data_IF_674678328116
#
_entry.id   IF_674678328116
#
_cell.length_a   1.000
_cell.length_b   1.000
_cell.length_c   1.000
_cell.angle_alpha   90.00
_cell.angle_beta   90.00
_cell.angle_gamma   90.00
#
_symmetry.space_group_name_H-M   'P 1'
#
loop_
_entity.id
_entity.type
_entity.pdbx_description
1 polymer ?
#
# COMPACT_ATOMS: atom_id res chain seq x y z
N UNK A 1 -23.96 -1.23 -28.22
CA UNK A 1 -25.16 -0.60 -28.19
C UNK A 1 -26.18 -1.84 -29.36
N UNK A 2 -27.28 -1.64 -28.98
CA UNK A 2 -28.48 -2.87 -29.55
C UNK A 2 -28.92 -2.61 -31.04
N UNK A 3 -28.90 -1.16 -31.01
CA UNK A 3 -29.15 -0.86 -32.42
C UNK A 3 -27.84 -0.53 -33.89
N UNK A 4 -27.40 0.04 -33.26
CA UNK A 4 -25.90 0.71 -33.98
C UNK A 4 -24.97 -0.69 -33.99
N UNK A 5 -24.94 -1.52 -33.22
CA UNK A 5 -23.89 -1.83 -32.77
C UNK A 5 -22.90 -0.99 -32.53
N UNK A 6 -22.62 0.42 -31.57
CA UNK A 6 -21.78 0.46 -31.43
C UNK A 6 -20.90 0.33 -30.09
N UNK A 7 -19.94 -0.03 -30.31
CA UNK A 7 -18.60 -0.78 -29.23
C UNK A 7 -18.18 -0.01 -28.40
N UNK A 8 -18.15 -0.61 -27.40
CA UNK A 8 -17.17 0.01 -26.22
C UNK A 8 -16.45 -1.21 -25.65
N UNK A 9 -15.04 -1.35 -25.25
CA UNK A 9 -14.20 -2.03 -25.46
C UNK A 9 -12.88 -1.81 -24.26
N UNK A 10 -12.78 -1.74 -23.44
CA UNK A 10 -11.71 -1.59 -22.22
C UNK A 10 -11.17 -3.22 -21.47
N UNK A 11 -9.91 -2.72 -21.63
CA UNK A 11 -9.12 -4.30 -20.04
C UNK A 11 -9.20 -3.95 -19.06
N UNK A 12 -9.29 -4.78 -18.28
CA UNK A 12 -9.49 -4.74 -17.21
C UNK A 12 -9.14 -5.63 -16.11
N UNK A 13 -8.34 -5.78 -15.05
CA UNK A 13 -7.42 -6.66 -14.46
C UNK A 13 -8.10 -8.15 -14.23
N UNK A 14 -9.22 -8.22 -14.01
CA UNK A 14 -9.74 -9.50 -13.35
C UNK A 14 -11.52 -9.45 -13.98
N UNK A 15 -12.25 -10.55 -14.18
CA UNK A 15 -13.16 -10.81 -13.65
C UNK A 15 -13.96 -10.43 -12.71
N UNK A 16 -13.62 -9.65 -11.90
CA UNK A 16 -14.29 -9.99 -10.46
C UNK A 16 -15.80 -8.86 -10.34
N UNK A 17 -16.42 -8.36 -9.76
CA UNK A 17 -17.27 -7.51 -9.54
C UNK A 17 -17.20 -6.44 -9.21
N UNK A 18 -16.33 -6.26 -8.42
CA UNK A 18 -15.40 -4.51 -8.41
C UNK A 18 -15.11 -4.38 -9.93
N UNK A 19 -14.29 -4.67 -10.76
CA UNK A 19 -13.89 -4.63 -12.23
C UNK A 19 -15.32 -4.27 -13.09
N UNK A 20 -15.93 -5.60 -13.15
CA UNK A 20 -17.14 -5.29 -14.07
C UNK A 20 -18.27 -4.24 -13.50
N UNK A 21 -18.44 -4.24 -12.40
CA UNK A 21 -19.03 -2.73 -12.18
C UNK A 21 -18.54 -1.64 -12.82
N UNK A 22 -16.60 -1.19 -12.10
CA UNK A 22 -16.10 -0.14 -12.97
C UNK A 22 -16.28 0.00 -14.18
N UNK A 23 -16.41 -1.26 -14.89
CA UNK A 23 -16.45 -1.39 -16.42
C UNK A 23 -17.98 -0.32 -16.84
N UNK A 24 -19.02 -1.33 -16.08
CA UNK A 24 -20.21 -0.38 -16.58
C UNK A 24 -20.34 0.98 -16.35
N UNK A 25 -19.66 1.65 -15.19
CA UNK A 25 -19.69 3.06 -14.96
C UNK A 25 -18.66 3.72 -16.11
N UNK A 26 -17.42 3.03 -16.44
CA UNK A 26 -16.95 3.92 -17.42
C UNK A 26 -17.39 3.68 -18.95
N UNK A 27 -18.50 2.73 -18.88
CA UNK A 27 -19.18 2.82 -20.29
C UNK A 27 -20.23 3.78 -20.42
N UNK A 28 -21.11 3.53 -19.30
CA UNK A 28 -21.84 4.51 -19.02
C UNK A 28 -21.20 5.83 -19.56
N UNK A 29 -20.51 6.40 -19.24
CA UNK A 29 -19.76 7.78 -18.93
C UNK A 29 -19.23 7.59 -20.79
N UNK A 30 -18.52 6.94 -21.08
CA UNK A 30 -18.28 6.64 -22.76
C UNK A 30 -19.32 6.89 -23.35
N UNK A 31 -20.44 6.36 -23.35
CA UNK A 31 -21.85 6.85 -24.04
C UNK A 31 -22.07 7.83 -23.58
N UNK A 32 -21.68 8.40 -23.16
CA UNK A 32 -22.49 9.84 -22.60
C UNK A 32 -24.01 9.69 -21.75
N UNK A 33 -24.08 8.67 -21.25
CA UNK A 33 -26.03 8.09 -21.26
C UNK A 33 -25.62 6.95 -20.75
N UNK A 34 -27.54 6.71 -20.04
CA UNK A 34 -27.19 5.40 -19.49
C UNK A 34 -28.45 4.32 -20.28
N UNK A 35 -28.23 3.37 -20.65
CA UNK A 35 -29.58 2.40 -21.70
C UNK A 35 -30.60 2.20 -20.60
N UNK A 36 -31.89 1.88 -20.98
CA UNK A 36 -32.64 1.32 -20.61
C UNK A 36 -32.74 -0.35 -20.00
N UNK A 37 -31.95 -0.77 -20.80
CA UNK A 37 -31.49 -2.30 -20.52
C UNK A 37 -30.01 -2.73 -20.90
N UNK A 38 -29.61 -3.19 -20.10
CA UNK A 38 -27.92 -3.91 -20.03
C UNK A 38 -28.89 -5.13 -20.32
N UNK A 39 -27.64 -5.96 -20.82
CA UNK A 39 -28.18 -7.27 -21.12
C UNK A 39 -26.65 -8.13 -20.81
N UNK A 40 -26.25 -8.42 -19.63
CA UNK A 40 -24.80 -9.03 -19.46
C UNK A 40 -25.78 -10.80 -20.01
N UNK A 41 -24.04 -11.24 -19.93
CA UNK A 41 -24.05 -12.44 -20.28
C UNK A 41 -23.96 -12.96 -18.77
N UNK A 42 -24.24 -14.53 -18.14
CA UNK A 42 -24.89 -15.20 -17.30
C UNK A 42 -23.32 -15.70 -16.43
N UNK A 43 -22.38 -14.74 -15.94
CA UNK A 43 -21.40 -14.44 -15.61
C UNK A 43 -21.82 -14.52 -13.95
N UNK A 44 -21.28 -14.94 -13.08
CA UNK A 44 -21.45 -15.78 -11.42
C UNK A 44 -20.80 -14.17 -11.00
N UNK A 45 -20.72 -13.21 -11.34
CA UNK A 45 -20.29 -11.49 -10.66
C UNK A 45 -22.07 -11.26 -11.22
N UNK A 46 -22.59 -11.33 -11.98
CA UNK A 46 -23.73 -10.71 -12.24
C UNK A 46 -25.11 -11.92 -11.47
N UNK A 47 -24.76 -12.99 -11.47
CA UNK A 47 -26.05 -13.79 -11.21
C UNK A 47 -25.88 -15.02 -9.92
N UNK A 48 -26.51 -14.53 -8.80
CA UNK A 48 -26.00 -15.59 -7.52
C UNK A 48 -26.49 -17.00 -7.53
N UNK A 49 -27.71 -16.66 -8.26
CA UNK A 49 -28.85 -18.02 -9.07
C UNK A 49 -29.15 -17.75 -9.55
N UNK A 50 -29.62 -18.57 -11.53
CA UNK A 50 -30.38 -18.30 -12.23
C UNK A 50 -31.61 -19.07 -11.42
N UNK A 51 -32.78 -18.18 -11.32
CA UNK A 51 -34.40 -18.70 -11.54
C UNK A 51 -34.96 -17.96 -12.54
N UNK A 52 -35.83 -18.51 -13.04
CA UNK A 52 -36.65 -18.40 -14.42
C UNK A 52 -37.57 -17.17 -13.97
N UNK A 53 -38.16 -17.01 -12.31
CA UNK A 53 -38.85 -15.84 -12.34
C UNK A 53 -38.40 -15.04 -11.46
N UNK A 54 -37.41 -15.23 -10.40
CA UNK A 54 -36.51 -14.25 -9.42
C UNK A 54 -34.52 -14.04 -9.99
N UNK A 55 -34.64 -13.79 -10.91
CA UNK A 55 -32.80 -14.33 -11.07
C UNK A 55 -32.24 -13.28 -9.59
N UNK A 56 -31.92 -14.02 -9.13
CA UNK A 56 -30.77 -13.50 -6.97
C UNK A 56 -30.21 -13.07 -8.26
N UNK A 57 -29.84 -11.72 -8.05
CA UNK A 57 -29.25 -10.45 -9.06
C UNK A 57 -28.59 -10.24 -8.04
N UNK A 58 -26.61 -10.09 -8.14
CA UNK A 58 -25.74 -9.99 -6.92
C UNK A 58 -26.29 -8.23 -6.47
N UNK A 59 -26.23 -8.11 -5.21
CA UNK A 59 -27.29 -7.18 -4.61
C UNK A 59 -26.38 -6.14 -4.90
N UNK A 60 -25.24 -6.12 -5.12
CA UNK A 60 -24.23 -4.60 -5.26
C UNK A 60 -23.88 -4.34 -6.89
N UNK A 61 -24.72 -5.37 -8.17
CA UNK A 61 -25.23 -5.06 -9.35
C UNK A 61 -26.47 -4.59 -9.31
N UNK A 62 -27.28 -5.01 -9.06
CA UNK A 62 -28.79 -4.61 -8.37
C UNK A 62 -28.43 -3.41 -8.07
N UNK A 63 -27.92 -2.68 -6.93
CA UNK A 63 -27.70 -1.68 -6.52
C UNK A 63 -27.09 -0.59 -7.56
N UNK A 64 -26.19 -0.88 -8.18
CA UNK A 64 -25.50 -0.35 -9.75
C UNK A 64 -26.89 0.22 -10.47
N UNK A 65 -27.39 -0.63 -10.93
CA UNK A 65 -28.46 -0.55 -11.69
C UNK A 65 -30.14 0.38 -11.31
N UNK A 66 -29.94 0.20 -10.07
CA UNK A 66 -31.37 1.06 -9.14
C UNK A 66 -30.04 2.80 -9.01
N UNK A 67 -28.93 3.00 -8.96
CA UNK A 67 -27.98 4.05 -9.38
C UNK A 67 -28.65 4.79 -10.73
N UNK A 68 -28.43 4.04 -11.80
CA UNK A 68 -28.11 4.59 -12.78
C UNK A 68 -30.17 4.33 -13.55
N UNK A 69 -31.11 3.65 -13.17
CA UNK A 69 -31.97 3.60 -13.41
C UNK A 69 -32.18 2.52 -14.64
N UNK A 70 -31.35 1.25 -14.46
CA UNK A 70 -30.88 0.59 -16.18
C UNK A 70 -32.07 -0.47 -15.49
N UNK A 71 -32.78 -1.24 -16.72
CA UNK A 71 -32.74 -2.46 -15.79
C UNK A 71 -31.76 -3.40 -16.39
N UNK A 72 -31.28 -4.90 -15.52
CA UNK A 72 -30.72 -5.51 -15.70
C UNK A 72 -31.22 -6.73 -16.00
N UNK A 73 -31.05 -7.22 -17.18
CA UNK A 73 -32.10 -8.19 -18.43
C UNK A 73 -31.07 -9.34 -18.71
N UNK A 74 -30.25 -10.71 -17.63
CA UNK A 74 -29.41 -11.34 -17.59
C UNK A 74 -29.80 -11.96 -18.90
N UNK A 75 -29.00 -12.74 -20.00
CA UNK A 75 -29.71 -13.32 -21.17
C UNK A 75 -29.86 -14.95 -20.64
N UNK A 76 -30.49 -15.80 -21.30
CA UNK A 76 -30.95 -17.32 -20.90
C UNK A 76 -29.45 -18.09 -21.11
N UNK A 77 -29.99 -18.88 -19.88
CA UNK A 77 -28.67 -20.19 -20.18
C UNK A 77 -28.80 -21.12 -21.65
N UNK A 78 -27.58 -21.25 -21.93
CA UNK A 78 -27.81 -22.27 -23.71
C UNK A 78 -29.10 -20.97 -24.68
N UNK A 79 -29.19 -19.89 -25.26
CA UNK A 79 -29.99 -19.24 -25.73
C UNK A 79 -28.86 -18.07 -26.34
N UNK A 80 -28.18 -18.59 -27.12
CA UNK A 80 -27.41 -17.64 -27.40
C UNK A 80 -27.90 -16.30 -28.62
N UNK A 81 -29.55 -16.35 -28.96
CA UNK A 81 -30.13 -15.01 -29.48
C UNK A 81 -30.56 -13.96 -28.66
N UNK A 82 -30.39 -14.12 -27.25
CA UNK A 82 -30.59 -13.12 -26.42
C UNK A 82 -29.62 -12.42 -26.34
N UNK A 83 -28.40 -12.40 -26.86
CA UNK A 83 -26.76 -11.95 -26.63
C UNK A 83 -26.03 -11.46 -28.15
N UNK A 84 -26.52 -11.75 -29.24
CA UNK A 84 -25.59 -12.13 -30.34
C UNK A 84 -25.18 -10.88 -30.70
N UNK A 85 -25.44 -9.55 -30.08
CA UNK A 85 -25.28 -8.56 -30.65
C UNK A 85 -23.83 -8.19 -29.91
N UNK A 86 -23.88 -8.88 -28.74
CA UNK A 86 -22.29 -8.94 -28.08
C UNK A 86 -21.33 -9.53 -28.10
N UNK A 87 -21.88 -11.05 -28.89
CA UNK A 87 -20.92 -12.24 -29.01
C UNK A 87 -20.51 -11.06 -30.85
N UNK A 88 -21.27 -10.93 -31.37
CA UNK A 88 -20.53 -10.08 -32.58
C UNK A 88 -19.74 -9.42 -32.18
N UNK A 89 -20.12 -8.31 -31.19
CA UNK A 89 -19.09 -7.22 -30.75
C UNK A 89 -17.66 -7.38 -30.08
N UNK A 90 -17.75 -8.63 -29.32
CA UNK A 90 -16.95 -9.59 -29.24
C UNK A 90 -15.61 -10.20 -30.14
N UNK A 91 -16.53 -10.97 -31.16
CA UNK A 91 -15.38 -11.10 -32.26
C UNK A 91 -14.62 -10.18 -33.35
N UNK A 92 -15.57 -8.82 -33.50
CA UNK A 92 -15.01 -7.57 -33.97
C UNK A 92 -13.94 -6.96 -33.09
N UNK A 93 -14.06 -6.58 -31.71
CA UNK A 93 -13.13 -6.69 -30.57
C UNK A 93 -11.53 -7.06 -31.05
N UNK A 94 -11.97 -8.38 -31.04
CA UNK A 94 -10.90 -9.06 -31.31
C UNK A 94 -10.49 -9.23 -32.44
N UNK A 95 -10.90 -9.17 -33.36
CA UNK A 95 -10.26 -8.82 -35.11
C UNK A 95 -9.47 -7.44 -35.31
N UNK A 96 -10.61 -6.24 -34.71
CA UNK A 96 -9.92 -5.06 -34.75
C UNK A 96 -8.92 -4.38 -33.85
N UNK A 97 -9.05 -5.64 -32.60
CA UNK A 97 -8.22 -3.92 -31.12
C UNK A 97 -7.35 -5.45 -31.17
N UNK A 98 -7.25 -6.74 -30.75
CA UNK A 98 -6.75 -7.59 -29.91
C UNK A 98 -5.47 -8.05 -31.28
N UNK A 99 -6.32 -8.20 -32.53
CA UNK A 99 -5.56 -9.20 -33.46
C UNK A 99 -4.03 -7.89 -33.96
N UNK A 100 -4.21 -6.79 -33.94
CA UNK A 100 -3.58 -5.54 -33.91
C UNK A 100 -2.54 -5.09 -32.55
N UNK A 101 -3.30 -5.78 -31.47
CA UNK A 101 -2.11 -5.10 -30.71
C UNK A 101 -1.15 -6.42 -30.11
N UNK A 102 -1.16 -7.98 -31.13
CA UNK A 102 -0.89 -8.57 -30.70
C UNK A 102 0.93 -9.03 -30.49
N UNK A 103 1.30 -8.10 -30.89
CA UNK A 103 2.70 -8.22 -31.19
C UNK A 103 2.95 -6.97 -30.28
N UNK A 104 2.73 -6.28 -29.80
CA UNK A 104 2.82 -5.25 -28.51
C UNK A 104 3.06 -5.79 -27.49
N UNK A 105 4.20 -5.53 -26.25
CA UNK A 105 4.10 -5.61 -25.14
C UNK A 105 3.76 -4.64 -24.52
N UNK A 106 2.52 -4.81 -23.26
CA UNK A 106 2.63 -3.70 -22.05
C UNK A 106 3.05 -4.12 -21.16
N UNK A 107 3.17 -3.05 -20.28
CA UNK A 107 3.81 -2.98 -18.42
C UNK A 107 2.88 -2.46 -17.91
N UNK A 108 1.26 -1.87 -18.31
CA UNK A 108 0.63 -1.52 -17.48
C UNK A 108 -0.69 -1.88 -18.21
N UNK A 109 -1.79 -1.60 -16.91
CA UNK A 109 -3.28 -2.02 -17.42
C UNK A 109 -3.29 -0.66 -17.87
N UNK A 110 -2.92 0.92 -18.05
CA UNK A 110 -2.80 2.14 -18.24
C UNK A 110 -2.78 1.94 -19.65
N UNK A 111 -1.27 1.93 -20.10
CA UNK A 111 -0.76 1.66 -21.53
C UNK A 111 -1.54 0.97 -22.29
N UNK A 112 -1.93 -0.15 -22.05
CA UNK A 112 -2.79 -1.09 -22.94
C UNK A 112 -4.11 -0.11 -23.18
N UNK A 113 -4.81 0.42 -22.20
CA UNK A 113 -6.05 0.58 -22.37
C UNK A 113 -5.41 2.31 -23.23
N UNK A 114 -4.41 3.32 -23.20
CA UNK A 114 -4.00 3.65 -24.10
C UNK A 114 -3.97 3.68 -25.21
N UNK A 115 -3.47 2.17 -25.99
CA UNK A 115 -3.38 1.26 -26.90
C UNK A 115 -4.71 0.58 -27.82
N UNK A 116 -5.64 1.03 -27.08
CA UNK A 116 -7.17 0.23 -27.04
C UNK A 116 -8.04 1.48 -27.46
N UNK A 117 -8.27 2.41 -26.59
CA UNK A 117 -9.00 3.71 -27.34
C UNK A 117 -8.51 4.08 -29.17
N UNK A 118 -7.40 4.46 -29.56
CA UNK A 118 -7.30 4.64 -30.80
C UNK A 118 -7.92 3.61 -31.88
N UNK A 119 -8.01 2.16 -31.17
CA UNK A 119 -8.35 1.54 -32.13
C UNK A 119 -10.13 1.03 -32.12
N UNK A 120 -10.02 1.14 -31.38
CA UNK A 120 -12.03 1.27 -30.34
C UNK A 120 -12.71 2.86 -31.81
N UNK A 121 -12.04 3.70 -31.55
CA UNK A 121 -12.33 4.92 -32.42
C UNK A 121 -12.48 4.59 -33.73
N UNK A 122 -11.59 3.95 -34.33
CA UNK A 122 -11.11 3.59 -35.88
C UNK A 122 -12.71 1.98 -36.21
N UNK A 123 -12.87 1.17 -35.36
CA UNK A 123 -13.66 0.54 -35.23
C UNK A 123 -15.11 1.30 -35.32
N UNK A 124 -15.61 1.92 -34.40
CA UNK A 124 -16.44 2.96 -34.66
C UNK A 124 -17.26 3.83 -35.47
N UNK A 125 -15.93 4.13 -36.04
CA UNK A 125 -16.07 5.59 -37.33
C UNK A 125 -15.89 4.40 -38.45
N UNK A 126 -15.24 3.23 -38.43
CA UNK A 126 -15.44 2.72 -39.89
C UNK A 126 -17.01 2.43 -40.51
N UNK A 127 -16.79 2.91 -41.91
CA UNK A 127 -18.42 2.68 -42.57
C UNK A 127 -18.24 0.95 -42.66
N UNK A 128 -19.50 1.12 -42.09
CA UNK A 128 -20.25 -0.83 -42.24
C UNK A 128 -20.61 -0.70 -43.87
N UNK A 129 -20.01 -2.01 -44.54
CA UNK A 129 -20.22 -2.03 -46.14
C UNK A 129 -22.42 -2.39 -46.35
N UNK A 130 -22.60 -2.58 -45.09
CA UNK A 130 -24.24 -3.26 -45.73
C UNK A 130 -24.97 -2.11 -45.22
N UNK A 131 -24.57 -1.10 -44.32
CA UNK A 131 -25.38 -0.17 -43.52
C UNK A 131 -24.80 1.64 -44.54
N UNK A 132 -23.68 1.40 -45.27
CA UNK A 132 -23.85 2.74 -45.91
C UNK A 132 -23.15 3.49 -44.70
N UNK A 133 -23.03 3.19 -43.24
CA UNK A 133 -22.75 4.28 -42.33
C UNK A 133 -21.54 3.54 -40.94
N UNK A 134 -21.09 4.52 -40.27
CA UNK A 134 -20.35 4.17 -39.31
C UNK A 134 -21.45 3.72 -37.94
N UNK A 135 -20.79 3.12 -37.40
CA UNK A 135 -21.44 2.86 -35.80
C UNK A 135 -21.93 3.37 -35.43
N UNK A 136 -20.46 4.97 -34.93
CA UNK A 136 -20.63 6.01 -34.98
C UNK A 136 -21.80 7.37 -35.36
N UNK A 137 -21.91 7.24 -37.07
CA UNK A 137 -23.65 7.64 -37.25
C UNK A 137 -24.43 7.02 -37.26
N UNK A 138 -24.86 5.55 -37.06
CA UNK A 138 -26.00 5.10 -36.48
C UNK A 138 -25.93 5.34 -35.29
N UNK A 139 -24.95 5.08 -33.94
CA UNK A 139 -24.95 5.27 -32.81
C UNK A 139 -25.60 7.00 -32.25
N UNK A 140 -25.26 8.04 -33.24
CA UNK A 140 -25.61 9.43 -32.79
C UNK A 140 -27.21 9.60 -33.36
N UNK A 141 -27.77 8.56 -34.37
CA UNK A 141 -29.12 8.98 -34.99
C UNK A 141 -29.78 8.03 -34.14
N UNK A 142 -29.26 6.82 -33.68
CA UNK A 142 -30.77 5.95 -33.45
C UNK A 142 -30.44 5.60 -31.76
N UNK A 143 -29.01 5.73 -30.94
CA UNK A 143 -29.13 5.14 -30.07
C UNK A 143 -29.37 6.32 -29.00
N UNK A 144 -28.07 7.14 -29.11
CA UNK A 144 -27.72 7.94 -28.33
C UNK A 144 -28.63 9.21 -28.01
N UNK A 145 -30.25 9.16 -28.92
CA UNK A 145 -31.06 10.17 -28.66
C UNK A 145 -32.16 9.54 -27.79
N UNK A 146 -31.95 8.28 -27.57
CA UNK A 146 -32.77 7.30 -26.46
C UNK A 146 -31.91 7.23 -25.03
N UNK A 147 -30.57 6.95 -25.03
CA UNK A 147 -30.23 7.17 -23.49
C UNK A 147 -30.91 8.38 -22.33
N UNK A 148 -30.74 7.89 -21.17
CA UNK A 148 -30.93 7.75 -20.32
C UNK A 148 -29.88 9.40 -19.75
N UNK A 149 -30.09 10.32 -19.01
CA UNK A 149 -29.37 10.96 -18.53
C UNK A 149 -28.06 10.53 -17.45
N UNK A 150 -26.96 10.93 -17.46
CA UNK A 150 -26.09 10.02 -16.52
C UNK A 150 -26.52 10.82 -14.55
N UNK A 151 -26.39 10.52 -13.93
CA UNK A 151 -26.38 10.93 -12.47
C UNK A 151 -25.10 11.80 -12.25
N UNK A 152 -25.56 12.48 -11.52
CA UNK A 152 -24.21 13.54 -11.17
C UNK A 152 -22.98 12.72 -10.62
N UNK A 153 -23.25 12.22 -10.08
CA UNK A 153 -22.33 11.72 -9.09
C UNK A 153 -22.33 9.83 -9.86
N UNK A 154 -21.08 9.39 -10.33
CA UNK A 154 -20.61 7.83 -10.82
C UNK A 154 -21.22 7.27 -9.65
N UNK A 155 -21.67 5.90 -9.83
CA UNK A 155 -21.49 4.79 -9.02
C UNK A 155 -20.22 4.62 -8.26
N UNK A 156 -19.77 4.13 -6.81
CA UNK A 156 -18.58 3.84 -6.63
C UNK A 156 -19.21 2.40 -6.17
N UNK A 157 -18.33 1.36 -6.33
CA UNK A 157 -18.15 0.21 -5.70
C UNK A 157 -17.37 0.15 -4.93
N UNK A 158 -17.98 -0.29 -3.69
CA UNK A 158 -17.27 -0.54 -2.22
C UNK A 158 -17.30 -1.70 -1.70
N UNK A 159 -16.40 -2.77 -1.09
CA UNK A 159 -16.00 -3.76 -0.55
C UNK A 159 -16.26 -3.63 0.54
N UNK A 160 -17.22 -4.51 1.68
CA UNK A 160 -16.88 -3.77 3.31
C UNK A 160 -16.47 -5.15 3.59
N UNK A 161 -15.33 -4.68 4.80
CA UNK A 161 -14.03 -6.08 5.15
C UNK A 161 -14.19 -5.63 6.71
N UNK A 162 -14.67 -6.41 7.13
CA UNK A 162 -13.77 -6.48 9.18
C UNK A 162 -12.32 -6.74 9.32
N UNK A 163 -11.74 -6.06 9.78
CA UNK A 163 -10.27 -5.89 10.32
C UNK A 163 -10.41 -5.78 12.10
N UNK A 164 -9.63 -6.78 12.02
CA UNK A 164 -8.77 -6.44 13.73
C UNK A 164 -7.95 -5.60 13.41
N UNK A 165 -7.31 -4.01 13.98
CA UNK A 165 -6.43 -3.57 13.89
C UNK A 165 -5.08 -4.17 14.75
N UNK A 166 -4.10 -4.59 14.24
CA UNK A 166 -3.04 -5.09 14.40
C UNK A 166 -2.36 -4.45 15.75
N UNK A 167 -0.79 -4.91 16.38
CA UNK A 167 -0.59 -4.21 17.93
C UNK A 167 0.40 -3.27 17.66
N UNK A 168 0.76 -3.13 15.91
CA UNK A 168 1.01 -2.32 15.46
C UNK A 168 0.91 -0.92 15.33
N UNK A 169 -0.78 -0.90 15.08
CA UNK A 169 -1.67 0.19 15.12
C UNK A 169 -1.80 -0.32 13.35
N UNK A 170 -1.73 -0.99 12.74
CA UNK A 170 -1.80 -1.35 10.97
C UNK A 170 -3.20 -2.54 11.09
N UNK A 171 -3.95 -2.15 10.26
CA UNK A 171 -4.75 -3.08 9.29
C UNK A 171 -4.24 -3.85 8.19
N UNK A 172 -4.85 -5.13 7.72
CA UNK A 172 -4.32 -5.59 6.65
C UNK A 172 -5.58 -5.46 5.59
N UNK A 173 -5.63 -4.87 4.30
CA UNK A 173 -6.23 -4.94 2.72
C UNK A 173 -5.45 -5.71 1.44
N UNK A 174 -5.91 -6.53 0.92
CA UNK A 174 -5.16 -7.13 -0.30
C UNK A 174 -3.97 -6.95 -0.19
N UNK A 175 -3.02 -7.72 1.22
CA UNK A 175 -1.86 -7.79 1.07
C UNK A 175 -1.36 -6.58 1.67
N UNK A 176 -1.31 -5.42 2.10
CA UNK A 176 -1.04 -3.69 2.08
C UNK A 176 -1.58 -3.79 3.61
N UNK A 177 -0.44 -3.16 4.59
CA UNK A 177 -0.96 -2.66 5.74
C UNK A 177 -1.08 -1.18 5.86
N UNK A 178 -2.23 -0.94 6.03
CA UNK A 178 -2.28 0.58 6.29
C UNK A 178 -2.86 0.83 7.71
N UNK A 179 -2.12 1.99 8.11
CA UNK A 179 -1.94 3.00 9.47
C UNK A 179 -3.27 3.07 10.05
N UNK A 180 -3.74 3.04 11.06
CA UNK A 180 -4.87 3.51 12.11
C UNK A 180 -4.67 4.36 13.15
N UNK A 181 -5.51 5.27 13.78
CA UNK A 181 -5.05 6.10 14.96
C UNK A 181 -4.68 5.08 15.92
N UNK A 182 -3.25 5.13 16.73
CA UNK A 182 -3.08 4.04 17.67
C UNK A 182 -3.89 3.72 18.86
N UNK A 183 -4.95 4.86 19.41
CA UNK A 183 -5.75 4.69 20.18
C UNK A 183 -7.01 3.28 20.16
N UNK A 184 -6.81 2.80 18.73
CA UNK A 184 -7.82 1.56 18.28
C UNK A 184 -7.14 0.40 18.05
N UNK A 185 -5.77 0.34 18.18
CA UNK A 185 -5.13 -0.71 18.67
C UNK A 185 -6.13 -2.15 19.00
N UNK A 186 -5.88 -3.35 18.55
CA UNK A 186 -7.11 -4.29 19.36
C UNK A 186 -8.88 -4.41 19.09
N UNK A 187 -8.70 -3.08 18.96
CA UNK A 187 -10.37 -2.78 18.28
C UNK A 187 -10.72 -3.16 16.72
N UNK A 188 -12.04 -3.66 16.84
CA UNK A 188 -12.68 -4.21 15.41
C UNK A 188 -13.26 -2.98 14.55
N UNK A 189 -12.25 -3.08 13.21
CA UNK A 189 -13.23 -1.75 12.41
C UNK A 189 -13.43 -2.51 11.20
N UNK A 190 -14.21 -1.34 10.59
CA UNK A 190 -15.39 -1.77 8.97
C UNK A 190 -14.62 -1.07 7.81
N UNK A 191 -14.26 -1.81 7.39
CA UNK A 191 -13.03 -1.38 6.23
C UNK A 191 -14.00 -1.26 4.95
N UNK A 192 -13.90 0.16 4.13
CA UNK A 192 -14.79 0.38 2.85
C UNK A 192 -13.87 0.21 1.96
N UNK A 193 -14.08 -0.82 1.02
CA UNK A 193 -12.75 -0.72 -0.08
C UNK A 193 -13.31 -0.19 -1.45
N UNK A 194 -12.90 1.13 -1.93
CA UNK A 194 -13.19 0.81 -3.17
C UNK A 194 -12.41 1.12 -4.41
N UNK A 195 -12.25 1.16 -5.38
CA UNK A 195 -11.61 0.88 -6.44
C UNK A 195 -9.98 1.57 -6.25
N UNK A 196 -9.96 2.84 -5.66
CA UNK A 196 -8.87 3.89 -5.43
C UNK A 196 -8.36 4.31 -4.02
N UNK A 197 -9.43 3.88 -3.24
CA UNK A 197 -9.70 4.66 -1.40
C UNK A 197 -10.08 3.51 -0.49
N UNK A 198 -9.52 3.05 0.57
CA UNK A 198 -9.54 2.21 1.53
C UNK A 198 -9.72 3.73 2.73
N UNK A 199 -11.04 2.95 3.14
CA UNK A 199 -12.14 3.89 4.35
C UNK A 199 -11.68 3.30 5.46
N UNK A 200 -11.63 3.41 6.90
CA UNK A 200 -11.69 2.88 8.10
C UNK A 200 -12.81 3.42 8.77
N UNK A 201 -13.56 2.96 9.07
CA UNK A 201 -14.79 3.04 9.76
C UNK A 201 -14.58 2.51 11.68
N UNK A 202 -14.78 3.32 12.55
CA UNK A 202 -14.78 2.58 13.82
C UNK A 202 -16.19 2.69 14.41
N UNK A 203 -17.28 1.81 14.68
CA UNK A 203 -18.22 2.92 15.11
C UNK A 203 -19.36 3.63 14.53
N UNK A 204 -19.43 3.32 12.97
CA UNK A 204 -19.66 4.39 11.92
C UNK A 204 -19.32 5.80 11.65
N UNK A 205 -18.11 6.03 12.68
CA UNK A 205 -17.24 7.41 11.79
C UNK A 205 -16.02 6.87 11.30
N UNK A 206 -15.87 7.76 9.93
CA UNK A 206 -14.55 7.60 9.41
C UNK A 206 -13.40 8.18 10.43
N UNK A 207 -12.18 7.25 10.75
CA UNK A 207 -11.26 7.69 11.64
C UNK A 207 -10.02 7.37 10.62
N UNK A 208 -10.22 6.82 9.18
CA UNK A 208 -8.80 6.73 8.61
C UNK A 208 -9.37 6.57 7.17
N UNK A 209 -8.55 7.20 5.87
CA UNK A 209 -8.24 7.04 4.98
C UNK A 209 -7.45 7.33 3.85
N UNK A 210 -7.17 6.10 3.01
CA UNK A 210 -5.67 5.63 2.63
C UNK A 210 -6.03 5.71 1.24
N UNK A 211 -5.25 6.27 0.33
CA UNK A 211 -5.11 5.70 -1.38
C UNK A 211 -4.24 3.99 -1.44
N UNK A 212 -5.64 3.36 -2.07
CA UNK A 212 -5.17 1.92 -2.22
C UNK A 212 -3.74 1.76 -3.07
N UNK A 213 -3.27 0.49 -2.92
CA UNK A 213 -1.98 0.16 -3.76
C UNK A 213 -1.62 -1.35 -4.09
N UNK A 214 -3.02 -1.51 -4.75
CA UNK A 214 -3.36 -3.41 -5.02
C UNK A 214 -2.14 -4.10 -5.64
N UNK A 215 -1.38 -4.68 -5.21
CA UNK A 215 -0.71 -6.02 -5.93
C UNK A 215 0.44 -5.31 -5.42
N UNK A 216 0.98 -5.04 -4.72
CA UNK A 216 2.36 -4.69 -3.60
C UNK A 216 2.42 -4.80 -2.05
N UNK A 217 3.14 -5.53 -1.45
CA UNK A 217 2.67 -5.36 -0.14
C UNK A 217 3.80 -4.51 0.23
N UNK A 218 2.88 -3.26 0.73
CA UNK A 218 3.61 -2.50 1.49
C UNK A 218 2.82 -1.88 2.75
N UNK A 219 3.40 -1.43 3.39
CA UNK A 219 3.37 -0.53 4.58
C UNK A 219 2.99 1.17 4.21
N UNK A 220 1.96 1.21 4.70
CA UNK A 220 1.74 2.52 4.48
C UNK A 220 1.41 3.53 5.82
N UNK A 221 2.08 4.02 6.50
CA UNK A 221 1.89 4.19 7.79
C UNK A 221 2.22 6.28 7.57
N UNK A 222 1.04 6.88 8.14
CA UNK A 222 0.62 8.17 8.55
C UNK A 222 0.83 8.65 9.63
N UNK A 223 2.13 9.32 9.52
CA UNK A 223 2.71 9.96 11.52
C UNK A 223 1.98 10.25 11.89
N UNK A 224 0.27 10.87 11.95
CA UNK A 224 -0.66 11.33 12.79
C UNK A 224 -1.03 9.85 13.38
N UNK A 225 -0.92 8.71 12.97
CA UNK A 225 -1.69 7.31 13.40
C UNK A 225 -0.80 7.03 14.23
N UNK A 226 0.58 7.17 14.51
CA UNK A 226 1.78 6.68 15.17
C UNK A 226 1.41 7.40 16.79
N UNK A 227 1.47 6.09 18.03
CA UNK A 227 1.82 7.08 19.32
C UNK A 227 2.64 8.34 19.33
N UNK A 228 2.54 9.19 20.30
CA UNK A 228 4.03 10.29 20.47
C UNK A 228 5.16 9.97 20.43
N UNK A 229 5.32 8.33 21.74
CA UNK A 229 6.62 7.83 21.76
C UNK A 229 7.24 7.18 20.48
N UNK A 230 5.65 6.53 19.55
CA UNK A 230 7.11 5.62 18.38
C UNK A 230 7.06 7.21 17.22
N UNK A 231 6.02 8.07 17.39
CA UNK A 231 6.94 9.44 16.62
C UNK A 231 8.22 9.98 16.82
N UNK A 232 8.65 9.74 18.04
CA UNK A 232 9.49 10.33 18.67
C UNK A 232 10.74 9.30 17.91
N UNK A 233 10.27 7.83 18.15
CA UNK A 233 11.70 7.22 17.47
C UNK A 233 11.97 7.06 16.23
N UNK A 234 10.82 7.60 15.53
CA UNK A 234 10.69 6.98 13.67
C UNK A 234 11.96 8.25 13.04
N UNK A 235 12.24 9.35 13.81
CA UNK A 235 12.94 10.34 13.62
C UNK A 235 13.85 10.20 13.65
N UNK A 236 14.57 9.40 14.39
CA UNK A 236 16.54 8.97 14.96
C UNK A 236 16.43 7.69 13.73
N UNK A 237 17.75 8.12 12.91
CA UNK A 237 18.27 7.34 11.63
C UNK A 237 19.79 7.81 12.59
N UNK A 238 20.60 6.54 11.96
CA UNK A 238 21.86 5.92 12.69
C UNK A 238 22.65 7.41 12.78
N UNK A 239 22.64 8.30 11.77
CA UNK A 239 23.50 9.56 11.56
C UNK A 239 23.43 10.63 12.78
N UNK A 240 21.97 10.47 13.14
CA UNK A 240 21.52 11.54 14.25
C UNK A 240 21.78 10.81 15.65
N UNK A 241 21.90 9.79 16.02
CA UNK A 241 22.25 8.87 17.09
C UNK A 241 23.69 9.06 17.24
N UNK A 242 24.95 9.13 16.02
CA UNK A 242 25.85 8.96 16.43
C UNK A 242 26.20 10.82 16.97
N UNK A 243 25.50 11.60 15.94
CA UNK A 243 25.84 12.81 16.28
C UNK A 243 25.61 13.58 17.34
N UNK A 244 24.96 12.44 18.10
CA UNK A 244 24.00 13.10 19.22
C UNK A 244 25.28 12.13 20.51
N UNK A 245 25.48 10.91 20.12
CA UNK A 245 26.41 10.20 20.85
C UNK A 245 28.12 10.89 21.18
N UNK A 246 28.48 11.74 19.99
CA UNK A 246 29.76 11.53 19.70
C UNK A 246 30.10 13.35 20.95
N UNK A 247 28.83 14.12 20.84
CA UNK A 247 28.67 15.38 22.12
C UNK A 247 28.78 14.99 23.25
N UNK A 248 28.68 13.46 24.17
CA UNK A 248 29.05 12.98 25.38
C UNK A 248 30.14 12.36 25.47
N UNK A 249 30.72 11.50 24.06
CA UNK A 249 31.75 11.17 24.32
C UNK A 249 32.33 10.39 23.17
N UNK A 250 33.54 10.31 22.99
CA UNK A 250 33.73 9.62 21.57
C UNK A 250 33.77 8.03 22.08
N UNK A 251 33.97 7.80 23.64
CA UNK A 251 33.44 6.19 23.65
C UNK A 251 31.80 5.89 23.76
N UNK A 252 31.24 6.87 24.01
CA UNK A 252 29.29 6.48 23.51
C UNK A 252 29.36 6.44 22.13
N UNK A 253 30.04 7.39 21.51
CA UNK A 253 29.99 7.34 20.08
C UNK A 253 30.21 5.82 19.71
N UNK A 254 31.57 5.49 19.81
CA UNK A 254 31.92 3.78 19.60
C UNK A 254 30.90 3.16 20.25
N UNK A 255 30.29 3.10 21.00
CA UNK A 255 29.58 2.34 21.65
C UNK A 255 28.11 1.84 20.79
N UNK A 256 27.74 2.67 20.71
CA UNK A 256 26.34 3.55 19.59
C UNK A 256 26.47 2.58 18.24
N UNK A 257 27.74 2.69 18.09
CA UNK A 257 27.67 1.70 16.27
C UNK A 257 28.66 0.59 16.79
N UNK A 258 29.17 -0.15 17.85
CA UNK A 258 28.96 -1.15 18.09
C UNK A 258 27.89 -1.88 18.55
N UNK A 259 26.92 -1.30 18.53
CA UNK A 259 25.54 -1.89 19.33
C UNK A 259 24.99 -1.53 17.70
N UNK A 260 24.96 -0.75 16.82
CA UNK A 260 24.14 -1.30 15.83
C UNK A 260 25.14 -2.42 14.80
N UNK A 261 26.03 -2.34 14.45
CA UNK A 261 26.92 -3.27 13.99
C UNK A 261 26.59 -5.13 13.79
N UNK A 262 26.21 -4.48 15.62
CA UNK A 262 26.41 -6.26 15.56
C UNK A 262 24.69 -6.53 15.48
N UNK A 263 24.20 -6.18 15.04
CA UNK A 263 22.36 -6.30 15.22
C UNK A 263 22.03 -6.51 13.34
N UNK A 264 21.68 -8.14 12.75
CA UNK A 264 20.96 -7.43 11.86
C UNK A 264 20.44 -6.74 11.01
N UNK A 265 19.64 -5.54 11.55
CA UNK A 265 19.48 -4.53 11.58
C UNK A 265 19.73 -3.44 12.02
N UNK A 266 20.35 -2.20 11.69
CA UNK A 266 20.49 -0.93 12.90
C UNK A 266 19.36 -0.84 13.73
N UNK A 267 17.98 -0.20 13.44
CA UNK A 267 17.15 -0.29 13.71
C UNK A 267 16.37 -1.62 15.39
N UNK A 268 17.19 -1.90 14.81
CA UNK A 268 17.42 -2.89 16.08
C UNK A 268 18.17 -2.64 17.54
N UNK A 269 18.98 -1.64 17.53
CA UNK A 269 20.08 -1.30 18.37
C UNK A 269 19.53 0.24 18.56
N UNK A 270 18.68 0.55 17.76
CA UNK A 270 18.26 2.10 18.75
C UNK A 270 18.25 2.58 20.13
N UNK A 271 17.22 1.45 20.12
CA UNK A 271 16.67 1.41 21.67
C UNK A 271 17.64 1.38 22.68
N UNK A 272 18.74 0.44 22.33
CA UNK A 272 19.56 0.16 23.57
C UNK A 272 20.49 1.87 22.76
N UNK A 273 20.94 2.32 21.83
CA UNK A 273 21.52 3.33 21.99
C UNK A 273 20.84 4.92 22.62
N UNK A 274 19.87 4.94 22.76
CA UNK A 274 18.60 5.95 23.04
C UNK A 274 18.49 6.06 24.36
N UNK A 275 18.78 4.05 24.69
CA UNK A 275 18.62 4.15 26.38
C UNK A 275 19.89 4.86 27.11
N UNK A 276 21.13 4.60 26.65
CA UNK A 276 22.48 4.86 26.76
C UNK A 276 22.35 6.99 26.85
N UNK A 277 22.19 7.12 25.94
CA UNK A 277 22.11 8.58 26.00
C UNK A 277 21.37 9.47 27.11
N UNK A 278 20.27 8.57 26.85
CA UNK A 278 19.12 8.68 28.30
C UNK A 278 20.21 9.09 29.43
N UNK A 279 21.03 8.34 30.14
CA UNK A 279 21.91 8.14 31.00
C UNK A 279 22.54 9.36 31.30
N UNK A 280 22.57 10.33 30.05
CA UNK A 280 23.18 11.74 30.30
C UNK A 280 22.41 12.69 31.37
N UNK A 281 21.20 12.55 31.58
CA UNK A 281 20.12 13.42 32.41
C UNK A 281 20.67 12.75 33.58
N UNK A 282 21.01 12.03 34.34
CA UNK A 282 21.28 11.53 35.40
C UNK A 282 22.98 11.82 35.79
N UNK A 283 23.69 11.31 34.87
CA UNK A 283 25.40 11.02 35.12
C UNK A 283 25.99 12.13 33.91
N UNK A 284 26.94 12.45 34.68
CA UNK A 284 27.82 13.46 34.19
C UNK A 284 28.34 12.91 32.50
N UNK A 285 28.74 13.71 31.30
CA UNK A 285 29.08 13.55 30.04
C UNK A 285 30.38 12.46 30.05
N UNK A 286 31.38 12.94 31.15
CA UNK A 286 32.72 12.37 31.06
C UNK A 286 32.69 10.91 31.82
N UNK A 287 31.95 10.66 32.74
CA UNK A 287 31.75 9.50 33.99
C UNK A 287 30.55 8.67 32.68
N UNK A 288 29.76 9.01 32.03
CA UNK A 288 28.99 8.40 31.01
C UNK A 288 30.20 7.79 29.82
N UNK A 289 31.37 8.65 29.22
CA UNK A 289 31.89 8.27 28.48
C UNK A 289 32.67 6.95 28.57
N UNK A 290 33.15 7.34 29.96
CA UNK A 290 34.32 6.03 30.57
C UNK A 290 33.63 5.01 30.93
N UNK A 291 32.57 4.87 31.01
CA UNK A 291 31.19 3.97 31.50
C UNK A 291 31.22 3.24 30.33
N UNK A 292 30.90 3.72 29.19
CA UNK A 292 30.77 3.59 27.80
C UNK A 292 32.15 2.68 27.36
N UNK A 293 33.16 3.32 27.63
CA UNK A 293 34.68 2.87 27.43
C UNK A 293 35.23 1.49 27.93
N UNK A 294 34.66 0.98 29.32
CA UNK A 294 34.72 0.16 29.96
C UNK A 294 34.03 -0.94 29.41
N UNK A 295 32.56 -0.54 29.36
CA UNK A 295 31.23 -1.41 29.25
C UNK A 295 31.68 -2.20 27.35
N UNK A 296 32.95 -1.47 26.65
CA UNK A 296 33.15 -1.86 25.22
C UNK A 296 34.33 -2.72 25.58
N UNK A 297 35.32 -2.35 26.60
CA UNK A 297 36.37 -3.32 27.00
C UNK A 297 36.11 -4.21 27.00
N UNK A 298 34.72 -4.76 28.39
CA UNK A 298 33.94 -5.82 28.77
C UNK A 298 33.27 -6.44 27.56
N UNK A 299 32.77 -6.06 26.91
CA UNK A 299 31.59 -6.56 25.72
C UNK A 299 30.57 -6.40 26.23
N UNK A 300 30.16 -5.74 27.04
CA UNK A 300 28.64 -5.32 27.43
C UNK A 300 27.74 -4.31 26.69
N UNK A 301 27.25 -5.41 26.07
CA UNK A 301 26.42 -4.27 24.63
C UNK A 301 25.24 -3.71 25.29
N UNK A 302 24.61 -3.50 27.02
CA UNK A 302 23.13 -3.53 27.10
C UNK A 302 23.36 -2.00 28.36
N UNK A 303 21.93 -1.47 27.88
CA UNK A 303 21.84 -0.46 28.85
C UNK A 303 21.87 -0.70 30.35
N UNK A 304 21.70 -2.07 30.56
CA UNK A 304 21.67 -2.39 32.08
C UNK A 304 23.03 -2.17 32.72
N UNK A 305 24.17 -3.29 32.10
CA UNK A 305 24.93 -3.09 31.93
C UNK A 305 25.98 -1.74 31.94
N UNK A 306 25.62 -1.08 31.08
CA UNK A 306 26.20 0.17 31.36
C UNK A 306 25.50 1.20 32.92
N UNK A 307 24.54 0.82 33.23
CA UNK A 307 23.98 1.67 33.98
C UNK A 307 24.16 0.76 35.22
N UNK A 308 24.86 0.02 35.54
CA UNK A 308 25.38 -0.88 36.33
C UNK A 308 26.90 -0.39 37.08
N UNK A 309 27.79 -0.25 36.03
CA UNK A 309 28.98 0.27 35.91
C UNK A 309 28.51 1.38 36.37
N UNK A 310 28.04 2.48 36.49
CA UNK A 310 27.78 3.57 36.91
C UNK A 310 27.60 3.98 38.13
N UNK A 311 26.27 2.68 38.79
CA UNK A 311 26.19 2.40 39.82
C UNK A 311 27.43 2.11 40.76
N UNK A 312 27.88 1.08 40.22
CA UNK A 312 28.84 0.45 41.39
C UNK A 312 30.38 1.22 41.38
N UNK A 313 30.22 2.26 40.25
CA UNK A 313 31.59 3.56 40.24
C UNK A 313 32.64 2.80 39.79
N UNK A 314 32.69 2.05 38.93
CA UNK A 314 33.85 1.06 37.80
C UNK A 314 33.82 1.80 36.96
N UNK A 315 33.42 2.87 36.80
CA UNK A 315 33.29 3.82 35.31
C UNK A 315 34.82 4.81 35.91
N UNK A 316 34.92 4.76 36.98
CA UNK A 316 36.35 5.58 37.83
C UNK A 316 37.43 5.55 37.46
N UNK A 317 37.88 3.79 37.51
CA UNK A 317 39.19 3.60 36.85
C UNK A 317 39.40 3.50 35.49
N UNK A 318 39.03 4.48 34.57
CA UNK A 318 38.83 4.80 33.67
C UNK A 318 39.09 6.58 33.43
N UNK A 319 38.92 7.23 34.68
CA UNK A 319 39.10 8.60 34.36
C UNK A 319 40.64 9.14 34.98
N UNK A 320 41.24 8.15 35.68
CA UNK A 320 42.24 8.60 36.56
C UNK A 320 43.78 8.30 35.05
N UNK A 321 44.43 9.30 34.44
CA UNK A 321 45.43 8.64 33.04
C UNK A 321 46.24 8.06 33.84
N UNK A 322 46.59 6.30 33.20
CA UNK A 322 47.50 5.34 33.48
C UNK A 322 48.69 6.04 34.00
N UNK A 323 49.23 5.95 35.49
CA UNK A 323 50.41 6.75 35.97
C UNK A 323 51.70 6.26 35.03
N UNK A 324 52.61 7.11 34.03
CA UNK A 324 53.86 6.11 33.55
C UNK A 324 54.02 5.46 34.78
N UNK A 325 54.43 4.60 34.43
CA UNK A 325 55.41 2.86 35.11
C UNK A 325 56.46 3.71 35.12
N UNK A 326 57.33 4.77 35.56
CA UNK A 326 58.60 5.27 35.55
C UNK A 326 58.98 3.39 36.52
N UNK A 327 59.95 3.55 35.56
CA UNK A 327 60.95 1.73 35.40
C UNK A 327 61.66 2.14 37.58
N UNK A 328 61.34 0.91 38.21
CA UNK A 328 61.61 0.59 39.27
C UNK A 328 63.46 0.84 39.36
N UNK A 329 63.25 1.63 40.31
CA UNK A 329 64.85 1.74 40.38
C UNK A 329 65.31 1.54 41.52
N UNK A 330 65.75 0.55 41.48
CA UNK A 330 66.26 -0.65 43.06
C UNK A 330 67.94 -0.71 42.81
N UNK A 331 68.53 -0.40 44.41
CA UNK A 331 69.76 -1.03 44.27
C UNK A 331 70.40 -1.70 43.90
N UNK A 332 69.57 -3.38 43.34
CA UNK A 332 70.32 -4.66 42.59
C UNK A 332 69.86 -4.21 41.32
N UNK A 333 69.05 -3.40 40.89
CA UNK A 333 68.97 -3.45 39.11
C UNK A 333 70.35 -3.06 39.01
N UNK A 334 71.40 -3.34 38.21
CA UNK A 334 72.75 -2.88 37.81
C UNK A 334 72.38 -3.12 36.08
N UNK A 335 72.40 -1.41 35.69
CA UNK A 335 72.66 -0.91 34.41
C UNK A 335 73.58 -1.90 33.51
N UNK A 336 73.25 -1.79 32.01
CA UNK A 336 74.09 -1.82 31.23
C UNK A 336 75.55 -1.90 31.36
N UNK A 337 75.98 -1.06 31.60
CA UNK A 337 77.37 -0.37 32.19
C UNK A 337 78.02 -1.44 32.93
N UNK A 338 77.66 -2.52 33.53
CA UNK A 338 78.20 -2.82 34.98
C UNK A 338 78.65 -4.01 34.50
N UNK A 339 78.59 -4.58 32.97
CA UNK A 339 79.32 -5.84 32.50
C UNK A 339 79.98 -5.60 31.19
N UNK A 340 80.84 -4.32 31.51
CA UNK A 340 81.91 -4.09 30.26
C UNK A 340 82.92 -4.09 30.98
#
# INVERSE_FOLDING_TARGET
>A
MGASSYTYAEAVASEGLEDWIGAHTRMFSYLGGVPKAVVPDNLKSAVIKPDRHDPGLNRTYAEMAEHYGTAILPARPYKPKDKAKAEVAVQVSQCWIVARLRNRRFFSLAELNAAIRPLLNDLNTRVMRDYGASRADLFATLDRPNLMSLPATPYVFARWKRARVAPDYHIEADGCWYSVPFGLIRQLVDLRLTQTTLEVFHRGKRVASHARNPGRRSHITVPDHMPSSHRRYAEWTPARILASAEKLGPSVAAFCQIVMENRPHPEQGFRTCLGVLALAKSYEPARLDAACQRGVAIKARSVASIRSILQTGLDQAFLEPEAEELPLQHPNIRGQNYYH
#
